data_IF_916127254322
#
_entry.id   IF_916127254322
#
_cell.length_a   1.000
_cell.length_b   1.000
_cell.length_c   1.000
_cell.angle_alpha   90.00
_cell.angle_beta   90.00
_cell.angle_gamma   90.00
#
_symmetry.space_group_name_H-M   'P 1'
#
loop_
_entity.id
_entity.type
_entity.pdbx_description
1 polymer ?
#
# COMPACT_ATOMS: atom_id res chain seq x y z
N UNK A 1 25.56 -3.34 -3.71
CA UNK A 1 25.22 -3.07 -5.31
C UNK A 1 24.06 -2.13 -4.89
N UNK A 2 23.95 -0.83 -5.90
CA UNK A 2 22.94 0.06 -5.76
C UNK A 2 22.20 0.09 -7.22
N UNK A 3 21.01 0.11 -7.34
CA UNK A 3 20.28 -0.21 -7.81
C UNK A 3 19.05 0.98 -8.21
N UNK A 4 17.99 1.02 -9.34
CA UNK A 4 17.23 1.21 -9.95
C UNK A 4 16.10 0.60 -10.01
N UNK A 5 14.66 0.44 -9.52
CA UNK A 5 13.58 -0.69 -10.04
C UNK A 5 12.52 0.23 -10.96
N UNK A 6 12.83 0.33 -12.28
CA UNK A 6 11.80 0.80 -13.19
C UNK A 6 10.53 -0.15 -13.26
N UNK A 7 9.06 0.03 -13.46
CA UNK A 7 8.36 -0.39 -13.68
C UNK A 7 7.17 0.57 -14.62
N UNK A 8 6.89 -0.25 -15.55
CA UNK A 8 5.74 0.18 -16.64
C UNK A 8 4.92 -0.89 -16.77
N UNK A 9 3.17 -0.42 -16.76
CA UNK A 9 2.08 -1.14 -16.81
C UNK A 9 1.89 -0.82 -18.53
N UNK A 10 1.49 -2.18 -18.66
CA UNK A 10 1.39 -2.24 -20.06
C UNK A 10 -0.03 -3.03 -20.29
N UNK A 11 -1.61 -2.39 -20.82
CA UNK A 11 -2.68 -2.66 -20.46
C UNK A 11 -2.58 -4.11 -21.54
N UNK A 12 -3.51 -4.77 -20.79
CA UNK A 12 -3.60 -6.31 -22.14
C UNK A 12 -5.35 -6.32 -22.27
N UNK A 13 -5.91 -5.99 -23.30
CA UNK A 13 -7.65 -5.87 -23.62
C UNK A 13 -7.86 -7.00 -23.29
N UNK A 14 -7.13 -8.16 -23.72
CA UNK A 14 -7.96 -9.65 -23.96
C UNK A 14 -7.79 -10.21 -22.16
N UNK A 15 -7.00 -10.05 -21.33
CA UNK A 15 -6.92 -10.32 -19.92
C UNK A 15 -7.75 -9.62 -19.19
N UNK A 16 -8.61 -8.84 -19.47
CA UNK A 16 -9.27 -7.88 -19.04
C UNK A 16 -10.90 -7.68 -19.35
N UNK A 17 -10.90 -7.43 -18.34
CA UNK A 17 -13.23 -7.69 -18.67
C UNK A 17 -13.98 -6.59 -19.42
N UNK A 18 -12.89 -5.15 -19.89
CA UNK A 18 -13.29 -4.56 -20.39
C UNK A 18 -12.14 -3.37 -20.74
N UNK A 19 -12.90 -2.13 -21.00
CA UNK A 19 -12.03 -1.08 -21.79
C UNK A 19 -11.68 -0.30 -20.96
N UNK A 20 -11.14 0.15 -20.20
CA UNK A 20 -10.10 0.82 -19.04
C UNK A 20 -10.99 2.63 -19.17
N UNK A 21 -10.94 2.72 -20.29
CA UNK A 21 -11.36 4.06 -21.10
C UNK A 21 -12.75 4.38 -20.93
N UNK A 22 -13.42 3.72 -20.98
CA UNK A 22 -15.07 3.52 -20.60
C UNK A 22 -15.46 2.91 -19.91
N UNK A 23 -14.88 2.24 -19.05
CA UNK A 23 -15.09 1.24 -17.80
C UNK A 23 -15.64 2.39 -16.56
N UNK A 24 -16.53 3.07 -16.40
CA UNK A 24 -16.87 3.35 -15.16
C UNK A 24 -16.96 3.05 -13.90
N UNK A 25 -16.58 3.72 -12.96
CA UNK A 25 -16.26 3.49 -11.38
C UNK A 25 -16.58 4.81 -10.70
N UNK A 26 -17.81 4.09 -9.94
CA UNK A 26 -18.23 5.27 -8.65
C UNK A 26 -18.35 5.04 -7.32
N UNK A 27 -17.07 5.98 -7.22
CA UNK A 27 -16.46 5.35 -5.38
C UNK A 27 -16.61 6.66 -4.79
N UNK A 28 -15.62 6.47 -3.48
CA UNK A 28 -15.10 7.66 -2.53
C UNK A 28 -14.33 8.62 -3.30
N UNK A 29 -15.00 10.25 -3.22
CA UNK A 29 -13.80 10.80 -3.21
C UNK A 29 -12.86 11.17 -2.78
N UNK A 30 -11.71 10.69 -3.42
CA UNK A 30 -10.03 10.63 -2.27
C UNK A 30 -9.62 11.95 -2.22
N UNK A 31 -9.66 12.94 -3.13
CA UNK A 31 -9.27 13.99 -2.97
C UNK A 31 -9.92 15.08 -1.99
N UNK A 32 -11.35 14.80 -2.17
CA UNK A 32 -12.04 15.79 -1.11
C UNK A 32 -11.93 15.37 0.44
N UNK A 33 -11.78 13.87 0.67
CA UNK A 33 -11.45 13.16 2.24
C UNK A 33 -10.37 14.06 2.05
N UNK A 34 -8.98 13.81 1.77
CA UNK A 34 -8.21 14.03 2.23
C UNK A 34 -7.86 15.66 2.02
N UNK A 35 -8.34 16.35 1.41
CA UNK A 35 -8.79 18.13 1.99
C UNK A 35 -9.06 18.11 3.25
N UNK A 36 -10.86 17.72 3.53
CA UNK A 36 -11.39 17.69 4.52
C UNK A 36 -10.52 17.28 5.50
N UNK A 37 -9.89 15.73 5.54
CA UNK A 37 -8.84 15.59 6.64
C UNK A 37 -8.42 16.54 7.29
N UNK A 38 -7.61 17.25 6.28
CA UNK A 38 -6.37 18.04 6.51
C UNK A 38 -6.97 19.39 7.35
N UNK A 39 -8.04 20.31 6.87
CA UNK A 39 -8.72 21.19 7.59
C UNK A 39 -9.20 21.08 8.39
N UNK A 40 -9.90 19.85 8.91
CA UNK A 40 -10.59 19.72 9.93
C UNK A 40 -10.48 20.53 11.45
N UNK A 41 -9.61 20.55 11.50
CA UNK A 41 -9.37 21.56 12.71
C UNK A 41 -9.32 22.88 13.09
N UNK A 42 -9.32 23.40 11.38
CA UNK A 42 -9.85 24.65 11.42
C UNK A 42 -10.87 25.60 10.73
N UNK A 43 -11.98 25.62 11.82
CA UNK A 43 -13.13 26.55 11.28
C UNK A 43 -13.05 27.70 10.08
N UNK A 44 -12.34 28.00 9.99
CA UNK A 44 -12.06 28.90 8.76
C UNK A 44 -11.73 28.43 7.51
N UNK A 45 -10.91 27.58 7.78
CA UNK A 45 -10.58 26.64 6.53
C UNK A 45 -11.56 26.13 5.93
N UNK A 46 -11.75 24.62 7.29
CA UNK A 46 -13.34 24.50 7.05
C UNK A 46 -14.43 24.61 6.03
N UNK A 47 -14.78 25.99 5.88
CA UNK A 47 -16.38 27.06 5.75
C UNK A 47 -15.69 27.24 3.91
N UNK A 48 -14.38 27.85 4.02
CA UNK A 48 -13.74 28.12 2.35
C UNK A 48 -13.93 27.06 1.91
N UNK A 49 -13.63 25.89 2.17
CA UNK A 49 -12.98 24.61 1.55
C UNK A 49 -14.84 23.92 1.03
N UNK A 50 -15.97 24.05 2.02
CA UNK A 50 -17.09 23.73 1.67
C UNK A 50 -17.62 24.48 1.05
N UNK A 51 -17.55 25.81 1.05
CA UNK A 51 -18.28 27.02 -0.14
C UNK A 51 -17.13 26.70 -1.64
N UNK A 52 -16.02 26.20 -1.28
CA UNK A 52 -15.41 25.37 -2.79
C UNK A 52 -16.45 24.31 -3.63
N UNK A 53 -16.24 23.52 -2.50
CA UNK A 53 -17.04 21.90 -3.19
C UNK A 53 -18.69 22.61 -3.28
N UNK A 54 -19.07 23.58 -2.90
CA UNK A 54 -20.53 23.31 -3.44
C UNK A 54 -20.31 24.50 -4.79
N UNK A 55 -19.43 25.51 -5.07
CA UNK A 55 -19.55 26.19 -6.39
C UNK A 55 -19.25 25.05 -7.09
N UNK A 56 -18.12 24.63 -7.15
CA UNK A 56 -17.87 23.49 -7.97
C UNK A 56 -18.09 21.89 -8.34
N UNK A 57 -19.48 21.73 -7.59
CA UNK A 57 -20.83 20.57 -7.69
C UNK A 57 -19.60 19.57 -7.39
N UNK A 58 -18.67 19.38 -6.29
CA UNK A 58 -17.90 18.48 -6.36
C UNK A 58 -18.49 17.56 -4.81
N UNK A 59 -18.84 16.12 -4.76
CA UNK A 59 -19.15 15.63 -3.51
C UNK A 59 -18.86 14.73 -3.03
N UNK A 60 -19.01 14.08 -2.12
CA UNK A 60 -18.21 12.71 -1.24
C UNK A 60 -18.12 11.89 -1.86
N UNK A 61 -18.57 11.41 -2.94
CA UNK A 61 -18.75 10.13 -4.20
C UNK A 61 -18.23 10.91 -5.12
N UNK A 62 -17.85 10.10 -6.33
CA UNK A 62 -17.35 10.80 -7.58
C UNK A 62 -17.89 9.50 -8.46
N UNK A 63 -17.45 9.61 -9.53
CA UNK A 63 -17.40 8.94 -10.64
C UNK A 63 -16.59 9.17 -11.88
N UNK A 64 -16.02 8.11 -12.24
CA UNK A 64 -14.96 8.35 -12.63
C UNK A 64 -13.91 6.96 -13.35
N UNK A 65 -13.67 6.82 -15.27
CA UNK A 65 -13.48 6.19 -15.90
C UNK A 65 -11.96 4.97 -14.63
N UNK A 66 -12.13 3.74 -15.40
CA UNK A 66 -11.08 3.21 -14.10
C UNK A 66 -9.52 3.58 -15.13
N UNK A 67 -9.11 3.87 -15.80
CA UNK A 67 -7.74 4.68 -16.35
C UNK A 67 -7.57 6.18 -16.00
N UNK A 68 -8.84 6.76 -15.32
CA UNK A 68 -8.57 7.85 -15.05
C UNK A 68 -7.98 7.50 -13.61
N UNK A 69 -9.09 6.82 -12.41
CA UNK A 69 -8.79 6.22 -11.49
C UNK A 69 -7.72 6.02 -11.16
N UNK A 70 -6.62 5.34 -11.74
CA UNK A 70 -5.60 4.75 -11.98
C UNK A 70 -4.46 5.58 -11.97
N UNK A 71 -4.15 6.57 -12.94
CA UNK A 71 -3.38 7.06 -14.15
C UNK A 71 -3.46 8.47 -13.66
N UNK A 72 -4.75 9.16 -13.41
CA UNK A 72 -5.02 10.55 -13.04
C UNK A 72 -5.79 11.23 -13.57
N UNK A 73 -6.48 12.31 -13.32
CA UNK A 73 -7.30 12.95 -14.04
C UNK A 73 -7.48 13.96 -12.70
N UNK A 74 -7.72 15.67 -13.48
CA UNK A 74 -7.73 16.57 -13.13
C UNK A 74 -8.83 16.85 -12.12
N UNK A 75 -8.48 17.41 -10.66
CA UNK A 75 -9.32 16.89 -10.12
C UNK A 75 -9.79 18.85 -9.27
N UNK A 76 -10.88 18.85 -9.83
CA UNK A 76 -11.42 20.64 -9.63
C UNK A 76 -11.11 21.19 -8.48
N UNK A 77 -11.28 20.42 -7.13
CA UNK A 77 -10.35 21.36 -5.68
C UNK A 77 -9.46 21.11 -5.86
N UNK A 78 -8.49 20.39 -6.16
CA UNK A 78 -7.02 20.56 -6.00
C UNK A 78 -6.62 21.07 -6.93
N UNK A 79 -6.90 21.41 -7.84
CA UNK A 79 -6.78 22.38 -9.18
C UNK A 79 -7.35 23.91 -8.60
N UNK A 80 -8.25 24.51 -7.57
CA UNK A 80 -8.33 25.76 -6.78
C UNK A 80 -7.59 25.84 -5.89
N UNK A 81 -7.02 24.75 -5.17
CA UNK A 81 -6.23 24.96 -4.19
C UNK A 81 -4.28 24.66 -4.40
N UNK A 82 -4.22 24.33 -5.79
CA UNK A 82 -2.63 24.52 -6.22
C UNK A 82 -2.03 25.95 -6.20
N UNK A 83 -2.99 26.56 -6.60
CA UNK A 83 -1.77 28.26 -6.46
C UNK A 83 -1.91 28.54 -5.42
N UNK A 84 -2.35 28.34 -3.95
CA UNK A 84 -1.99 28.73 -3.01
C UNK A 84 -1.00 27.80 -2.39
N UNK A 85 -0.95 26.55 -2.68
CA UNK A 85 -0.36 25.48 -1.70
C UNK A 85 0.46 24.79 -3.48
N UNK A 86 1.36 24.90 -4.51
CA UNK A 86 2.06 24.27 -5.54
C UNK A 86 2.57 22.99 -4.86
N UNK A 87 2.59 22.74 -4.04
CA UNK A 87 3.33 21.05 -3.18
C UNK A 87 2.43 20.50 -3.54
N UNK A 88 0.81 21.07 -3.41
CA UNK A 88 -0.53 19.68 -4.04
C UNK A 88 -0.09 19.78 -5.37
N UNK A 89 -0.56 18.92 -5.81
CA UNK A 89 -0.65 18.50 -7.27
C UNK A 89 -2.15 18.76 -7.72
N UNK A 90 -2.22 18.99 -8.78
CA UNK A 90 -3.89 19.37 -9.21
C UNK A 90 -4.47 17.82 -9.92
N UNK A 91 -3.50 16.92 -9.98
CA UNK A 91 -3.87 15.62 -10.63
C UNK A 91 -4.22 14.73 -9.28
N UNK A 92 -4.89 13.74 -9.55
CA UNK A 92 -5.21 12.72 -8.53
C UNK A 92 -5.40 11.34 -9.19
N UNK A 93 -4.76 10.82 -8.83
CA UNK A 93 -5.00 8.76 -9.58
C UNK A 93 -3.68 7.80 -8.46
N UNK A 94 -4.52 6.56 -8.37
CA UNK A 94 -4.26 5.60 -7.03
C UNK A 94 -2.65 5.21 -7.57
N UNK A 95 -1.87 5.44 -8.99
CA UNK A 95 -0.81 4.72 -9.44
C UNK A 95 -0.68 6.06 -10.64
N UNK A 96 -1.06 7.00 -10.17
CA UNK A 96 -0.47 8.60 -10.92
C UNK A 96 1.29 8.67 -10.79
N UNK A 97 1.75 8.91 -12.07
CA UNK A 97 3.29 8.86 -12.02
C UNK A 97 4.03 7.89 -11.50
N UNK A 98 3.13 6.08 -11.10
CA UNK A 98 4.00 5.40 -11.57
C UNK A 98 4.64 4.52 -12.72
N UNK A 99 4.11 5.05 -13.13
CA UNK A 99 4.12 4.56 -14.65
C UNK A 99 5.24 4.80 -15.36
N UNK A 100 6.25 4.11 -15.48
CA UNK A 100 7.78 4.22 -16.20
C UNK A 100 8.53 4.80 -15.72
N UNK A 101 8.78 5.28 -14.14
CA UNK A 101 9.18 5.35 -12.87
C UNK A 101 10.05 4.72 -12.16
N UNK A 102 10.31 5.16 -10.99
CA UNK A 102 11.39 3.66 -10.04
C UNK A 102 10.46 4.56 -8.73
N UNK A 103 10.42 3.34 -7.40
CA UNK A 103 10.49 3.63 -5.96
C UNK A 103 11.56 4.90 -5.45
N UNK A 104 12.84 4.87 -6.37
CA UNK A 104 14.25 5.27 -5.54
C UNK A 104 15.17 4.76 -5.58
N UNK A 105 16.15 5.06 -5.31
CA UNK A 105 17.45 4.21 -5.10
C UNK A 105 17.30 3.11 -3.58
N UNK A 106 17.71 1.86 -4.20
CA UNK A 106 18.54 0.84 -3.54
C UNK A 106 19.78 0.39 -3.49
N UNK A 107 20.04 0.25 -2.27
CA UNK A 107 21.63 -0.06 -2.34
C UNK A 107 21.28 -1.69 -1.52
N UNK A 108 21.91 -3.14 -2.05
CA UNK A 108 21.37 -4.26 -1.67
C UNK A 108 23.20 -5.07 -1.31
N UNK A 109 22.93 -5.73 -0.09
CA UNK A 109 24.09 -6.78 -0.05
C UNK A 109 23.93 -7.92 -0.84
N UNK A 110 25.22 -7.81 -1.64
CA UNK A 110 25.61 -9.15 -2.54
C UNK A 110 25.61 -10.62 -2.27
N UNK A 111 25.43 -10.75 -0.87
CA UNK A 111 25.82 -12.28 -0.38
C UNK A 111 27.02 -12.83 -0.62
N UNK A 112 28.31 -11.87 -0.91
CA UNK A 112 28.95 -12.10 -1.11
C UNK A 112 30.17 -12.60 0.03
N UNK A 113 30.08 -11.69 1.45
CA UNK A 113 30.40 -11.93 2.65
C UNK A 113 29.33 -13.03 3.06
N UNK A 114 28.32 -12.99 3.45
CA UNK A 114 27.45 -13.99 3.94
C UNK A 114 26.42 -14.48 2.78
N UNK A 115 25.85 -15.76 2.38
CA UNK A 115 25.10 -15.67 1.26
C UNK A 115 24.13 -15.69 2.33
N UNK A 116 23.18 -15.52 3.55
CA UNK A 116 22.22 -15.40 4.49
C UNK A 116 22.01 -13.50 4.03
N UNK A 117 23.36 -13.02 3.49
CA UNK A 117 22.66 -11.57 3.45
C UNK A 117 22.40 -11.17 1.74
N UNK A 118 22.27 -11.91 0.91
CA UNK A 118 22.22 -11.92 -0.43
C UNK A 118 20.34 -11.24 -0.71
N UNK A 119 20.41 -10.49 -1.08
CA UNK A 119 19.19 -9.38 -1.99
C UNK A 119 18.90 -8.71 -0.89
N UNK A 120 19.30 -8.82 0.90
CA UNK A 120 19.01 -7.87 1.75
C UNK A 120 19.18 -6.06 1.55
N UNK A 121 18.06 -4.97 1.92
CA UNK A 121 18.14 -3.61 1.43
C UNK A 121 19.01 -3.46 2.49
N UNK A 122 20.32 -2.68 2.61
CA UNK A 122 21.32 -2.04 3.34
C UNK A 122 20.96 -0.32 3.41
N UNK A 123 20.28 0.04 2.18
CA UNK A 123 19.77 1.45 2.55
C UNK A 123 18.94 1.51 1.19
N UNK A 124 17.54 2.80 1.51
CA UNK A 124 16.71 2.69 0.47
C UNK A 124 16.63 4.40 0.59
N UNK A 125 16.86 5.07 -0.38
CA UNK A 125 16.96 6.86 -0.67
C UNK A 125 18.09 7.32 0.30
N UNK A 126 19.26 6.74 0.53
CA UNK A 126 20.62 6.72 1.15
C UNK A 126 20.58 6.48 2.59
N UNK A 127 19.10 5.95 3.35
CA UNK A 127 18.36 6.07 4.54
C UNK A 127 18.93 4.87 4.87
N UNK A 128 19.42 4.21 6.01
CA UNK A 128 19.64 2.68 6.67
C UNK A 128 17.95 2.51 7.50
N UNK A 129 17.38 3.45 7.88
CA UNK A 129 16.16 2.91 8.38
C UNK A 129 15.15 4.34 7.90
N UNK A 130 13.80 4.22 8.24
CA UNK A 130 12.63 5.20 7.85
C UNK A 130 12.71 5.88 9.01
N UNK A 131 12.24 7.02 8.98
CA UNK A 131 11.63 8.37 9.74
C UNK A 131 9.99 8.64 10.33
N UNK A 132 9.44 7.47 9.21
CA UNK A 132 7.98 7.61 9.47
C UNK A 132 6.81 7.49 10.32
N UNK A 133 7.87 6.32 11.48
CA UNK A 133 7.04 5.47 12.03
C UNK A 133 7.11 6.28 13.73
N UNK A 134 6.57 6.00 14.87
CA UNK A 134 7.00 5.92 16.44
C UNK A 134 7.90 5.77 16.83
N UNK A 135 7.98 4.34 15.89
CA UNK A 135 9.37 2.97 17.35
C UNK A 135 10.23 3.14 16.28
N UNK A 136 11.43 2.72 16.97
CA UNK A 136 12.44 3.01 15.84
C UNK A 136 12.58 1.17 15.72
N UNK A 137 11.40 0.12 16.24
CA UNK A 137 11.67 -1.30 15.20
C UNK A 137 10.92 -1.04 14.51
N UNK A 138 9.76 0.03 14.26
CA UNK A 138 8.56 -0.12 13.02
C UNK A 138 9.27 0.61 12.01
N UNK A 139 10.50 1.76 12.44
CA UNK A 139 11.09 2.06 11.15
C UNK A 139 12.20 1.55 10.47
N UNK A 140 12.99 0.44 10.87
CA UNK A 140 13.84 -0.72 10.09
C UNK A 140 13.25 -1.00 8.93
N UNK A 141 14.19 -0.88 7.85
CA UNK A 141 14.66 -1.53 6.62
C UNK A 141 14.50 -2.83 7.43
N UNK A 142 14.15 -4.16 6.94
CA UNK A 142 14.06 -5.34 6.65
C UNK A 142 13.75 -6.73 5.65
N UNK A 143 14.90 -6.75 5.13
CA UNK A 143 15.19 -8.53 4.76
C UNK A 143 15.16 -7.59 2.85
N UNK A 144 14.59 -8.07 2.19
CA UNK A 144 14.81 -7.83 0.92
C UNK A 144 14.00 -6.95 0.27
N UNK A 145 13.71 -6.81 -0.49
CA UNK A 145 12.88 -6.19 -1.48
C UNK A 145 11.43 -7.10 -2.36
N UNK A 146 11.56 -8.74 -2.21
CA UNK A 146 10.77 -9.44 -2.08
C UNK A 146 11.23 -10.18 -3.88
N UNK A 147 11.97 -9.40 -4.70
CA UNK A 147 11.72 -10.28 -5.89
C UNK A 147 13.23 -11.05 -5.36
N UNK A 148 14.11 -11.48 -4.44
CA UNK A 148 15.22 -12.72 -4.60
C UNK A 148 15.37 -12.74 -2.80
N UNK A 149 15.47 -14.32 -2.71
CA UNK A 149 16.16 -14.37 -1.04
C UNK A 149 17.33 -14.82 -1.26
N UNK A 150 17.93 -15.07 0.22
CA UNK A 150 18.97 -15.45 0.40
C UNK A 150 18.70 -17.54 0.14
N UNK A 151 19.47 -18.08 -0.25
CA UNK A 151 19.91 -19.44 -1.27
C UNK A 151 19.81 -20.53 0.42
N UNK A 152 18.70 -21.45 0.09
CA UNK A 152 19.09 -22.67 1.88
C UNK A 152 17.95 -22.38 2.61
N UNK A 153 16.74 -22.10 2.00
CA UNK A 153 15.52 -21.25 2.74
C UNK A 153 15.22 -22.67 4.13
N UNK A 154 14.99 -21.77 5.24
CA UNK A 154 14.69 -23.19 5.93
C UNK A 154 12.81 -22.76 6.86
N UNK A 155 12.30 -23.88 6.69
CA UNK A 155 10.44 -24.01 6.97
C UNK A 155 10.68 -22.77 8.47
N UNK A 156 11.17 -22.61 9.29
CA UNK A 156 11.13 -22.26 10.74
C UNK A 156 11.27 -20.74 10.33
N UNK A 157 12.32 -20.46 9.46
CA UNK A 157 12.65 -18.45 9.39
C UNK A 157 11.67 -17.87 8.93
N UNK A 158 11.78 -16.25 9.22
CA UNK A 158 10.86 -15.16 8.70
C UNK A 158 11.90 -14.72 8.09
N UNK A 159 11.04 -14.49 6.35
CA UNK A 159 11.36 -13.66 5.39
C UNK A 159 10.57 -12.51 5.03
N UNK A 160 11.63 -11.57 5.62
CA UNK A 160 11.20 -10.04 5.95
C UNK A 160 11.51 -9.31 4.21
N UNK A 161 10.21 -8.34 3.98
CA UNK A 161 10.11 -7.86 2.65
C UNK A 161 9.92 -6.62 2.88
N UNK A 162 10.71 -5.35 2.28
CA UNK A 162 10.57 -3.97 2.83
C UNK A 162 9.78 -3.74 1.29
N UNK A 163 8.41 -3.16 1.65
CA UNK A 163 7.90 -2.53 -0.16
C UNK A 163 7.57 -0.98 0.65
N UNK A 164 8.02 -0.74 -0.40
CA UNK A 164 8.10 1.38 -0.44
C UNK A 164 6.47 1.39 -0.74
N UNK A 165 5.63 0.85 -1.24
CA UNK A 165 4.06 1.25 -1.64
C UNK A 165 3.39 1.25 -0.15
N UNK A 166 3.89 -0.03 0.81
CA UNK A 166 3.51 -0.06 2.04
C UNK A 166 4.10 0.71 3.74
N UNK A 167 5.42 1.44 2.49
CA UNK A 167 6.34 2.03 3.78
C UNK A 167 6.53 1.65 4.84
N UNK A 168 6.83 0.16 4.94
CA UNK A 168 6.99 -0.35 6.29
C UNK A 168 7.79 -2.19 5.81
N UNK A 169 8.71 -2.63 6.64
CA UNK A 169 9.07 -3.56 6.18
C UNK A 169 7.73 -4.71 7.02
N UNK A 170 7.29 -5.67 6.11
CA UNK A 170 6.69 -7.21 6.74
C UNK A 170 7.56 -7.91 6.24
N UNK A 171 6.86 -9.47 7.09
CA UNK A 171 7.71 -10.63 7.46
C UNK A 171 6.62 -11.75 6.71
N UNK A 172 6.85 -12.87 6.53
CA UNK A 172 6.39 -14.29 5.87
C UNK A 172 6.82 -15.17 6.39
N UNK A 173 5.91 -16.00 6.88
CA UNK A 173 6.12 -17.43 7.31
C UNK A 173 5.77 -18.94 6.59
N UNK A 174 6.46 -19.92 6.55
CA UNK A 174 6.33 -20.72 5.99
C UNK A 174 4.58 -21.29 5.90
N UNK A 175 4.22 -21.63 5.14
CA UNK A 175 3.00 -22.05 5.15
C UNK A 175 3.26 -23.63 5.16
N UNK A 176 3.63 -24.57 3.51
CA UNK A 176 3.51 -25.41 3.23
C UNK A 176 3.98 -25.71 2.05
N UNK A 177 4.90 -27.24 2.06
CA UNK A 177 5.34 -27.40 0.64
C UNK A 177 4.51 -27.46 -0.57
N UNK A 178 5.01 -27.27 -1.65
CA UNK A 178 4.02 -27.14 -2.97
C UNK A 178 5.18 -27.58 -4.31
N UNK A 179 4.26 -28.01 -5.38
CA UNK A 179 4.93 -27.78 -6.39
C UNK A 179 4.43 -26.98 -7.74
N UNK A 180 5.53 -26.47 -8.43
CA UNK A 180 4.35 -25.10 -8.93
C UNK A 180 5.36 -25.92 -10.37
N UNK A 181 4.80 -26.42 -11.48
CA UNK A 181 5.59 -27.11 -13.25
C UNK A 181 6.68 -27.47 -13.17
N UNK A 182 6.57 -28.50 -11.96
CA UNK A 182 7.59 -30.04 -11.36
C UNK A 182 8.55 -29.28 -10.93
N UNK A 183 8.61 -28.29 -10.10
CA UNK A 183 10.02 -27.42 -9.35
C UNK A 183 9.30 -27.62 -7.88
N UNK A 184 10.28 -28.21 -6.44
CA UNK A 184 9.48 -27.95 -5.80
C UNK A 184 9.57 -26.37 -4.98
N UNK A 185 8.52 -26.48 -4.00
CA UNK A 185 9.26 -24.67 -3.42
C UNK A 185 8.23 -24.85 -2.44
N UNK A 186 9.27 -23.83 -1.12
CA UNK A 186 8.14 -23.58 -0.10
C UNK A 186 6.86 -22.45 -0.30
N UNK A 187 5.69 -22.64 0.07
CA UNK A 187 4.72 -21.19 -0.02
C UNK A 187 4.99 -20.83 1.19
N UNK A 188 5.39 -18.78 1.40
CA UNK A 188 5.52 -18.26 1.97
C UNK A 188 3.87 -17.53 2.22
N UNK A 189 3.69 -16.30 3.17
CA UNK A 189 2.30 -16.62 3.51
C UNK A 189 2.53 -15.34 4.76
N UNK A 190 2.42 -13.69 4.46
CA UNK A 190 2.21 -13.31 5.82
C UNK A 190 1.18 -13.19 6.32
N UNK A 191 1.72 -13.62 8.10
CA UNK A 191 0.23 -13.83 9.02
C UNK A 191 -0.66 -12.98 9.39
N UNK A 192 -1.56 -13.13 10.32
CA UNK A 192 -2.40 -11.98 10.06
C UNK A 192 -1.78 -11.22 11.34
N UNK A 193 -0.57 -11.51 12.39
CA UNK A 193 0.08 -10.66 12.75
C UNK A 193 0.57 -9.76 12.26
N UNK A 194 0.77 -9.69 10.58
CA UNK A 194 1.64 -8.26 10.03
C UNK A 194 0.42 -7.25 10.17
N UNK A 195 -0.65 -7.17 10.04
CA UNK A 195 -1.55 -5.95 9.83
C UNK A 195 -2.43 -6.12 11.18
N UNK A 196 -2.47 -6.95 12.09
CA UNK A 196 -3.21 -7.44 13.04
C UNK A 196 -3.07 -5.88 13.89
N UNK A 197 -4.01 -5.44 15.00
CA UNK A 197 -4.18 -4.21 15.89
C UNK A 197 -2.73 -4.75 16.93
N UNK A 198 -2.26 -2.92 17.43
CA UNK A 198 -1.16 -3.07 18.64
C UNK A 198 -1.76 -4.25 19.88
N UNK A 199 -3.17 -4.22 20.22
CA UNK A 199 -3.85 -5.18 21.17
C UNK A 199 -4.02 -6.60 21.00
N UNK A 200 -3.77 -7.29 19.74
CA UNK A 200 -3.45 -8.31 19.32
C UNK A 200 -1.96 -8.79 19.16
N UNK A 201 -1.19 -7.61 18.48
CA UNK A 201 0.17 -7.77 18.41
C UNK A 201 0.94 -6.66 18.41
N UNK A 202 1.39 -6.67 19.31
CA UNK A 202 2.19 -5.44 20.49
C UNK A 202 3.36 -4.84 19.81
N UNK A 203 3.74 -5.88 19.00
CA UNK A 203 5.15 -5.05 17.79
C UNK A 203 4.82 -4.16 17.07
N UNK A 204 3.30 -4.29 16.62
CA UNK A 204 2.83 -3.32 15.98
C UNK A 204 2.49 -1.55 16.23
N UNK A 205 2.41 -1.36 17.77
CA UNK A 205 2.08 -0.10 18.44
C UNK A 205 2.90 0.88 17.42
N UNK A 206 4.21 0.84 17.22
CA UNK A 206 5.02 1.45 16.66
C UNK A 206 4.52 2.12 15.15
N UNK A 207 3.82 1.73 14.35
CA UNK A 207 2.75 1.81 13.24
C UNK A 207 1.39 2.79 13.59
N UNK A 208 1.15 2.73 15.02
CA UNK A 208 0.14 3.89 14.92
C UNK A 208 0.77 5.14 15.18
N UNK A 209 0.27 6.23 14.73
CA UNK A 209 1.00 7.66 14.23
C UNK A 209 0.51 8.66 15.32
N UNK A 210 -0.65 8.04 16.06
CA UNK A 210 -1.50 8.19 17.37
C UNK A 210 -2.27 7.27 18.82
N UNK A 211 -2.38 7.76 19.56
CA UNK A 211 -2.77 6.99 20.38
C UNK A 211 -4.26 5.96 19.95
N UNK A 212 -5.07 7.33 19.20
CA UNK A 212 -6.29 7.39 19.19
C UNK A 212 -6.45 6.97 17.23
N UNK A 213 -5.54 7.12 16.47
CA UNK A 213 -5.76 6.54 14.94
C UNK A 213 -4.49 5.54 15.24
N UNK A 214 -4.71 4.10 15.53
CA UNK A 214 -3.77 3.14 15.03
C UNK A 214 -3.72 3.08 13.58
N UNK A 215 -5.16 2.99 12.93
CA UNK A 215 -5.03 2.60 11.35
C UNK A 215 -4.10 3.87 11.01
N UNK A 216 -2.85 3.13 10.05
CA UNK A 216 -1.65 3.46 9.81
C UNK A 216 -2.06 4.55 8.62
N UNK A 217 -2.96 5.32 8.39
CA UNK A 217 -3.63 6.43 7.89
C UNK A 217 -2.50 7.72 7.64
N UNK A 218 -2.80 8.09 6.33
CA UNK A 218 -1.88 9.43 5.96
C UNK A 218 -0.64 9.66 6.26
N UNK A 219 -0.06 8.44 6.82
CA UNK A 219 1.61 8.50 7.02
C UNK A 219 2.46 8.42 5.84
N UNK A 220 2.30 7.94 4.92
CA UNK A 220 3.33 7.87 4.04
C UNK A 220 2.36 8.21 2.51
N UNK A 221 0.95 8.44 2.45
CA UNK A 221 0.34 9.27 1.47
C UNK A 221 0.53 10.49 1.28
N UNK A 222 1.11 11.67 1.91
CA UNK A 222 0.86 13.06 1.95
C UNK A 222 -0.33 13.35 2.89
N UNK A 223 -0.93 12.61 3.77
CA UNK A 223 -2.03 13.12 4.34
C UNK A 223 -3.36 12.87 3.74
N UNK A 224 -3.33 11.99 2.75
CA UNK A 224 -4.60 11.03 2.48
C UNK A 224 -5.12 9.98 3.45
N UNK A 225 -5.81 10.16 3.58
CA UNK A 225 -6.34 9.07 5.04
C UNK A 225 -6.62 7.26 4.17
N UNK A 226 -5.17 7.05 3.76
CA UNK A 226 -5.53 6.18 3.09
C UNK A 226 -5.14 4.51 3.91
N UNK A 227 -5.74 3.58 3.98
CA UNK A 227 -5.74 2.23 5.22
C UNK A 227 -5.10 1.03 4.14
N UNK A 228 -4.13 0.75 4.13
CA UNK A 228 -4.04 -0.83 3.46
C UNK A 228 -4.45 -1.86 4.16
N UNK A 229 -5.17 -2.72 3.60
CA UNK A 229 -5.23 -4.33 4.14
C UNK A 229 -5.19 -5.17 3.03
N UNK A 230 -5.50 -6.36 3.39
CA UNK A 230 -6.03 -7.49 2.56
C UNK A 230 -6.87 -7.53 1.67
N UNK A 231 -7.20 -7.99 0.56
CA UNK A 231 -8.49 -7.72 -0.25
C UNK A 231 -9.85 -8.06 0.69
N UNK A 232 -10.76 -7.74 0.42
CA UNK A 232 -12.21 -8.03 1.42
C UNK A 232 -12.32 -7.98 2.74
N UNK A 233 -11.07 -7.32 3.21
CA UNK A 233 -10.48 -7.64 4.46
C UNK A 233 -10.22 -8.84 5.07
N UNK A 234 -9.48 -9.63 4.14
CA UNK A 234 -9.12 -11.00 4.56
C UNK A 234 -7.98 -11.00 5.83
N UNK A 235 -7.88 -11.90 6.68
CA UNK A 235 -7.43 -11.77 7.85
C UNK A 235 -7.37 -10.46 8.96
N UNK A 236 -8.15 -9.66 8.33
CA UNK A 236 -8.94 -8.45 9.45
C UNK A 236 -10.14 -8.86 10.27
N UNK A 237 -10.41 -7.97 11.55
CA UNK A 237 -11.70 -8.02 12.24
C UNK A 237 -12.96 -7.77 11.28
N UNK A 238 -13.55 -8.99 11.84
CA UNK A 238 -15.09 -9.09 11.03
C UNK A 238 -15.62 -7.85 11.10
N UNK A 239 -15.70 -7.21 12.23
CA UNK A 239 -15.94 -5.88 12.11
C UNK A 239 -16.01 -5.35 11.07
N UNK A 240 -14.68 -5.17 10.15
CA UNK A 240 -14.68 -4.41 9.01
C UNK A 240 -15.61 -5.05 7.69
N UNK A 241 -15.62 -6.77 7.51
CA UNK A 241 -16.39 -7.21 6.69
C UNK A 241 -18.03 -7.12 6.92
N UNK A 242 -18.64 -6.85 8.47
CA UNK A 242 -19.98 -6.78 8.34
C UNK A 242 -20.14 -5.27 7.99
N UNK A 243 -18.99 -3.81 8.15
CA UNK A 243 -19.54 -2.75 7.82
C UNK A 243 -19.85 -2.81 6.51
N UNK A 244 -19.23 -3.39 5.29
CA UNK A 244 -19.63 -3.12 4.06
C UNK A 244 -20.56 -4.39 3.86
N UNK A 245 -21.34 -4.02 2.97
CA UNK A 245 -22.09 -4.77 1.83
C UNK A 245 -21.71 -5.09 0.73
N UNK A 246 -21.41 -6.77 0.33
CA UNK A 246 -20.84 -7.11 -0.76
C UNK A 246 -18.96 -7.82 -0.44
N UNK A 247 -18.66 -7.34 1.31
CA UNK A 247 -17.54 -8.14 1.10
C UNK A 247 -17.75 -9.51 1.47
N UNK A 248 -16.78 -10.32 1.18
CA UNK A 248 -16.75 -11.64 1.04
C UNK A 248 -15.14 -12.42 1.30
N UNK A 249 -14.25 -12.29 2.40
CA UNK A 249 -12.94 -13.09 2.14
C UNK A 249 -12.54 -14.20 2.27
N UNK A 250 -12.44 -14.41 0.88
CA UNK A 250 -11.72 -16.01 0.56
C UNK A 250 -10.52 -16.33 0.67
N UNK A 251 -9.98 -17.03 1.44
CA UNK A 251 -8.80 -17.36 1.41
C UNK A 251 -7.88 -17.10 -0.04
N UNK A 252 -8.30 -18.69 -0.56
CA UNK A 252 -7.80 -18.51 -1.83
C UNK A 252 -8.08 -17.50 -2.87
N UNK A 253 -8.67 -16.73 -2.92
CA UNK A 253 -8.61 -15.44 -3.57
C UNK A 253 -8.21 -14.19 -3.22
N UNK A 254 -7.95 -13.95 -2.13
CA UNK A 254 -7.25 -13.00 -0.89
C UNK A 254 -5.90 -13.14 -0.53
N UNK A 255 -5.77 -14.50 -0.52
CA UNK A 255 -4.58 -14.42 0.05
C UNK A 255 -3.19 -13.91 -0.56
N UNK A 256 -1.95 -13.65 -0.10
CA UNK A 256 -0.51 -12.61 -0.25
C UNK A 256 -0.07 -13.88 -0.12
N UNK A 257 0.98 -15.05 -1.41
CA UNK A 257 2.06 -15.44 -1.33
C UNK A 257 2.89 -15.45 -2.15
N UNK A 258 4.32 -16.09 -2.21
CA UNK A 258 5.49 -16.33 -2.62
C UNK A 258 5.82 -17.68 -2.41
N UNK A 259 5.84 -18.34 -3.48
CA UNK A 259 5.92 -20.02 -3.82
C UNK A 259 8.11 -19.74 -4.14
N UNK A 260 8.76 -20.18 -3.21
CA UNK A 260 9.74 -19.68 -3.32
C UNK A 260 10.55 -21.75 -3.44
N UNK A 261 11.48 -21.43 -4.50
CA UNK A 261 12.79 -22.55 -4.61
C UNK A 261 13.35 -22.54 -3.68
N UNK A 262 13.57 -23.79 -2.60
CA UNK A 262 13.83 -23.91 -1.06
C UNK A 262 16.01 -23.50 -1.08
N UNK A 263 16.00 -24.32 -2.79
CA UNK A 263 17.66 -24.13 -2.42
C UNK A 263 18.26 -22.99 -2.91
N UNK A 264 17.22 -22.24 -3.93
CA UNK A 264 17.80 -21.39 -4.55
C UNK A 264 17.65 -19.81 -4.06
N UNK A 265 16.75 -19.68 -3.34
CA UNK A 265 15.66 -18.83 -2.91
C UNK A 265 14.69 -17.59 -3.75
N UNK A 266 14.79 -18.20 -4.83
CA UNK A 266 14.05 -17.40 -6.49
C UNK A 266 12.45 -17.71 -6.10
N UNK A 267 11.44 -16.83 -6.17
CA UNK A 267 10.39 -16.65 -6.31
C UNK A 267 10.05 -17.85 -7.96
N UNK A 268 9.06 -18.69 -7.60
CA UNK A 268 8.95 -19.12 -9.11
C UNK A 268 7.28 -18.85 -9.06
N UNK A 269 6.32 -18.98 -8.22
CA UNK A 269 5.50 -18.36 -8.71
C UNK A 269 4.93 -17.04 -7.46
N UNK A 270 3.96 -16.29 -7.39
CA UNK A 270 3.66 -15.39 -6.38
C UNK A 270 2.71 -14.58 -6.81
N UNK A 271 1.66 -13.93 -5.80
CA UNK A 271 0.67 -13.71 -6.08
C UNK A 271 0.58 -12.18 -4.93
N UNK A 272 0.97 -11.17 -4.98
CA UNK A 272 0.68 -9.86 -4.29
C UNK A 272 -0.37 -9.47 -4.44
N UNK A 273 -1.27 -9.55 -2.97
CA UNK A 273 -2.45 -8.55 -3.41
C UNK A 273 -2.79 -7.89 -1.70
N UNK A 274 -3.50 -6.34 -2.15
CA UNK A 274 -3.72 -5.80 -1.31
C UNK A 274 -4.87 -4.93 -1.10
N UNK A 275 -5.33 -3.84 -0.90
CA UNK A 275 -6.50 -3.79 -0.80
C UNK A 275 -6.17 -2.29 0.25
N UNK A 276 -6.91 -1.04 -1.35
CA UNK A 276 -6.54 0.16 -0.62
C UNK A 276 -7.87 0.56 -0.11
N UNK A 277 -8.21 1.56 0.61
CA UNK A 277 -9.18 1.73 1.99
C UNK A 277 -9.75 3.25 2.41
N UNK A 278 -10.48 3.82 2.17
CA UNK A 278 -10.30 5.62 2.93
C UNK A 278 -10.90 5.63 4.12
N UNK A 279 -10.12 6.09 4.82
CA UNK A 279 -11.02 6.29 6.65
C UNK A 279 -11.78 7.52 6.29
N UNK A 280 -12.82 6.70 6.62
CA UNK A 280 -14.22 8.09 6.36
C UNK A 280 -14.69 8.56 7.76
N UNK A 281 -14.84 9.92 7.89
CA UNK A 281 -15.18 9.72 9.38
C UNK A 281 -16.09 11.09 9.24
N UNK A 282 -17.14 11.47 10.38
CA UNK A 282 -18.28 12.67 10.19
C UNK A 282 -17.17 14.15 10.61
N UNK A 283 -17.72 14.70 9.42
CA UNK A 283 -16.68 16.12 9.99
C UNK A 283 -17.81 17.28 9.60
N UNK A 284 -17.58 18.23 10.70
CA UNK A 284 -18.40 18.92 11.21
C UNK A 284 -18.37 19.87 10.01
N UNK A 285 -18.85 20.55 9.15
CA UNK A 285 -18.80 21.64 8.34
C UNK A 285 -18.63 21.60 7.58
N UNK A 286 -18.65 20.35 6.55
CA UNK A 286 -18.95 19.46 5.05
C UNK A 286 -20.65 19.30 5.05
N UNK A 287 -21.05 19.67 3.86
CA UNK A 287 -22.30 18.90 3.42
C UNK A 287 -22.27 17.67 3.45
#
# INVERSE_FOLDING_TARGET
>A
VAAYQSKTFVFLPERSVGDPDIDMITTINIPVVAVMNKVKDSFWKTSMVSIWMNSLHVSLFMTHSVNELLWGFKDPLLSRIHPMNPEIDEYFGLMYKKNGSNDGEFVYHTGEADFMDYGRIARFKGESKLSLWTSEQSNMINGTDGSAFHPLLSKKERLYIFSPDLCRSIFMEFEKDVEVKGLPAYRFTPPRDVLASKEENPANEGFCVSPKECLASGVCKKGAPVVVSFPHFYLGKEKYTNAIEGLSPVREHHQTYLDLNPTTGVPIRASKKAQINILINRISGFP
#
